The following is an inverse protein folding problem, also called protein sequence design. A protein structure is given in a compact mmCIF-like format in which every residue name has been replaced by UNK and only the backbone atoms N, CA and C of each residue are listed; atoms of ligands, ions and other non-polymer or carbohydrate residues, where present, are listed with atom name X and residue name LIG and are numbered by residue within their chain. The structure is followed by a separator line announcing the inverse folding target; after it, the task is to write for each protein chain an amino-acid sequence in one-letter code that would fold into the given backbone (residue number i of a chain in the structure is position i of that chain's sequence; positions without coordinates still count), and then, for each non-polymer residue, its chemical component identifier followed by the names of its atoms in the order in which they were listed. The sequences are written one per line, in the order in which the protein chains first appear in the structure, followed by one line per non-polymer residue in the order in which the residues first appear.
data_IF_461407246597
#
_entry.id   IF_461407246597
#
_cell.length_a   1.000
_cell.length_b   1.000
_cell.length_c   1.000
_cell.angle_alpha   90.00
_cell.angle_beta   90.00
_cell.angle_gamma   90.00
#
_symmetry.space_group_name_H-M   'P 1'
#
loop_
_entity.id
_entity.type
_entity.pdbx_description
1 polymer ?
#
# COMPACT_ATOMS: atom_id res chain seq x y z
N UNK A 1 -17.88 0.74 23.52
CA UNK A 1 -17.61 0.62 22.03
C UNK A 1 -18.49 2.26 21.49
N UNK A 2 -19.62 2.27 22.34
CA UNK A 2 -20.94 3.33 22.13
C UNK A 2 -20.27 4.73 22.77
N UNK A 3 -19.37 4.55 23.57
CA UNK A 3 -18.33 5.73 24.75
C UNK A 3 -17.26 6.62 23.77
N UNK A 4 -16.82 5.44 22.70
CA UNK A 4 -15.65 5.87 22.24
C UNK A 4 -15.35 7.19 21.45
N UNK A 5 -14.28 7.72 22.03
CA UNK A 5 -13.96 9.47 21.53
C UNK A 5 -14.06 9.27 19.91
N UNK A 6 -14.56 10.61 19.35
CA UNK A 6 -14.42 10.48 18.07
C UNK A 6 -12.92 10.59 17.25
N UNK A 7 -12.88 9.84 16.14
CA UNK A 7 -11.21 9.66 15.67
C UNK A 7 -10.83 10.83 15.45
N UNK A 8 -9.29 10.86 16.28
CA UNK A 8 -8.51 12.54 15.36
C UNK A 8 -7.31 11.42 14.97
N UNK A 9 -7.34 11.79 13.87
CA UNK A 9 -5.49 12.01 13.11
C UNK A 9 -4.73 12.16 13.36
N UNK A 10 -3.92 11.81 13.70
CA UNK A 10 -2.32 11.83 13.75
C UNK A 10 -2.16 12.28 15.86
N UNK A 11 -3.24 11.41 16.15
CA UNK A 11 -2.94 11.63 17.66
C UNK A 11 -3.06 9.96 18.67
N UNK A 12 -2.61 9.70 19.17
CA UNK A 12 -2.68 8.26 20.05
C UNK A 12 -3.96 8.40 20.75
N UNK A 13 -4.92 7.68 20.46
CA UNK A 13 -5.99 7.58 21.12
C UNK A 13 -6.40 6.27 22.02
N UNK A 14 -6.78 6.18 22.80
CA UNK A 14 -7.46 5.36 23.71
C UNK A 14 -8.88 4.41 24.09
N UNK A 15 -8.91 3.23 23.17
CA UNK A 15 -10.47 3.01 22.86
C UNK A 15 -10.34 2.00 24.25
N UNK A 16 -11.41 1.85 25.03
CA UNK A 16 -11.96 1.13 26.30
C UNK A 16 -12.38 -0.27 25.23
N UNK A 17 -12.36 -1.11 25.86
CA UNK A 17 -12.47 -2.33 25.18
C UNK A 17 -12.97 -3.96 26.71
N UNK A 18 -14.19 -3.70 27.05
CA UNK A 18 -14.51 -4.18 28.45
C UNK A 18 -13.64 -3.70 29.58
N UNK A 19 -12.90 -4.41 30.00
CA UNK A 19 -11.26 -4.24 31.26
C UNK A 19 -9.87 -3.93 30.27
N UNK A 20 -10.07 -3.87 28.95
CA UNK A 20 -8.96 -3.88 28.67
C UNK A 20 -9.32 -2.41 28.07
N UNK A 21 -7.68 -1.67 27.56
CA UNK A 21 -7.67 -0.12 26.47
C UNK A 21 -6.83 -0.67 25.54
N UNK A 22 -7.63 -0.80 24.25
CA UNK A 22 -6.61 -0.51 23.33
C UNK A 22 -6.57 1.00 22.53
N UNK A 23 -4.75 1.30 22.51
CA UNK A 23 -4.06 2.17 22.43
C UNK A 23 -3.94 2.08 20.55
N UNK A 24 -4.44 2.91 19.71
CA UNK A 24 -4.59 2.97 18.69
C UNK A 24 -4.18 4.46 18.20
N UNK A 25 -3.13 4.36 16.68
CA UNK A 25 -2.72 5.74 16.44
C UNK A 25 -3.57 6.15 14.58
N UNK A 26 -4.71 7.08 14.76
CA UNK A 26 -5.03 7.07 13.11
C UNK A 26 -3.69 8.00 12.38
N UNK A 27 -3.43 7.50 11.26
CA UNK A 27 -2.29 8.32 10.37
C UNK A 27 -2.89 9.68 10.67
N UNK A 28 -1.92 10.93 10.56
CA UNK A 28 -2.69 12.16 9.98
C UNK A 28 -3.62 12.36 8.91
N UNK A 29 -4.14 13.76 8.33
CA UNK A 29 -5.03 13.86 7.15
C UNK A 29 -3.70 14.16 6.60
N UNK A 30 -3.93 14.02 4.97
CA UNK A 30 -3.51 14.44 4.20
C UNK A 30 -2.77 15.79 3.89
N UNK A 31 -3.51 16.69 4.16
CA UNK A 31 -2.82 18.09 4.62
C UNK A 31 -2.00 18.58 5.62
N UNK A 32 -1.87 17.53 6.55
CA UNK A 32 -0.73 17.59 7.49
C UNK A 32 -0.51 16.55 7.66
N UNK A 33 1.28 16.59 7.17
CA UNK A 33 1.43 15.37 7.64
C UNK A 33 2.62 15.68 8.70
N UNK A 34 2.51 15.00 9.46
CA UNK A 34 3.13 14.89 10.87
C UNK A 34 3.61 13.61 10.88
N UNK A 35 4.67 13.72 11.70
CA UNK A 35 5.83 12.49 12.11
C UNK A 35 5.23 11.46 11.59
N UNK A 36 5.93 10.62 11.22
CA UNK A 36 5.47 8.73 10.71
C UNK A 36 5.09 8.35 11.99
N UNK A 37 3.20 7.95 12.37
CA UNK A 37 3.40 6.58 13.54
C UNK A 37 4.31 6.17 14.13
N UNK A 38 4.59 6.02 15.20
CA UNK A 38 5.67 4.99 16.18
C UNK A 38 5.23 3.77 16.05
N UNK A 39 4.51 3.58 15.29
CA UNK A 39 3.67 1.62 14.76
C UNK A 39 4.16 0.88 13.83
N UNK A 40 4.93 2.08 13.15
CA UNK A 40 5.60 1.46 11.65
C UNK A 40 7.14 1.18 11.96
N UNK A 41 7.16 -0.17 12.24
CA UNK A 41 8.80 -0.79 12.13
C UNK A 41 9.97 0.69 11.73
N UNK A 42 10.57 1.03 12.55
CA UNK A 42 11.98 1.68 11.85
C UNK A 42 12.46 1.77 11.21
N UNK A 43 11.71 0.67 9.92
CA UNK A 43 12.87 0.17 9.34
C UNK A 43 11.50 0.76 7.47
N UNK A 44 11.99 1.71 6.71
CA UNK A 44 11.68 2.01 5.78
C UNK A 44 11.70 1.11 4.58
N UNK A 45 12.54 0.06 4.87
CA UNK A 45 13.10 -0.54 3.70
C UNK A 45 12.00 -1.80 3.21
N UNK A 46 11.17 -2.13 3.76
CA UNK A 46 10.23 -2.84 3.64
C UNK A 46 8.79 -2.74 3.40
N UNK A 47 8.19 -2.23 2.80
CA UNK A 47 6.80 -1.73 2.68
C UNK A 47 5.74 -2.74 3.79
N UNK A 48 5.84 -2.88 4.74
CA UNK A 48 4.39 -3.71 4.81
C UNK A 48 2.86 -3.25 4.78
N UNK A 49 2.54 -3.85 4.01
CA UNK A 49 0.77 -3.63 3.41
C UNK A 49 0.35 -4.29 4.93
N UNK A 50 -1.42 -3.64 4.45
CA UNK A 50 -2.14 -3.95 5.48
C UNK A 50 -2.19 -5.50 5.94
N UNK A 51 -2.44 -5.88 7.05
CA UNK A 51 -2.15 -6.96 7.73
C UNK A 51 -1.54 -7.93 7.15
N UNK A 52 -0.22 -7.10 7.09
CA UNK A 52 0.99 -8.00 6.78
C UNK A 52 1.15 -8.92 7.75
N UNK A 53 0.55 -9.45 8.98
CA UNK A 53 0.41 -10.83 10.26
C UNK A 53 -0.77 -11.64 9.85
N UNK A 54 -1.55 -11.32 8.36
CA UNK A 54 -2.02 -12.65 8.40
C UNK A 54 -1.66 -13.69 7.84
N UNK A 55 -2.17 -15.00 8.32
CA UNK A 55 -1.97 -16.32 7.53
C UNK A 55 -2.60 -16.39 6.56
N UNK A 56 -2.04 -16.32 5.03
CA UNK A 56 -2.53 -16.80 3.54
C UNK A 56 -2.48 -18.11 3.26
N UNK A 57 -1.40 -18.53 4.25
CA UNK A 57 -1.22 -20.37 4.10
C UNK A 57 -2.71 -21.02 4.54
N UNK A 58 -2.83 -20.61 6.38
CA UNK A 58 -3.90 -20.96 7.33
C UNK A 58 -5.24 -20.40 6.59
N UNK A 59 -5.82 -19.51 5.93
CA UNK A 59 -6.88 -19.05 5.11
C UNK A 59 -7.22 -19.21 4.31
N UNK A 60 -6.49 -20.07 3.39
CA UNK A 60 -6.23 -20.38 1.80
C UNK A 60 -5.82 -21.75 1.48
N UNK A 61 -5.33 -22.37 2.78
CA UNK A 61 -5.13 -23.73 2.76
C UNK A 61 -5.81 -24.74 1.28
N UNK A 62 -7.10 -24.34 1.17
CA UNK A 62 -7.88 -25.46 0.04
C UNK A 62 -7.69 -24.38 -1.09
N UNK A 63 -7.40 -23.79 -1.17
CA UNK A 63 -7.82 -22.26 -1.92
C UNK A 63 -6.23 -22.16 -2.96
N UNK A 64 -5.02 -22.86 -2.61
CA UNK A 64 -3.84 -22.52 -3.11
C UNK A 64 -3.86 -22.07 -4.59
N UNK A 65 -4.49 -22.60 -5.43
CA UNK A 65 -4.26 -22.85 -7.21
C UNK A 65 -5.00 -21.36 -7.56
N UNK A 66 -5.94 -20.96 -6.53
CA UNK A 66 -6.63 -19.94 -6.93
C UNK A 66 -6.08 -18.57 -6.51
N UNK A 67 -5.26 -18.30 -5.97
CA UNK A 67 -4.38 -17.41 -4.82
C UNK A 67 -4.30 -16.06 -5.91
N UNK A 68 -3.96 -16.33 -7.34
CA UNK A 68 -3.22 -15.68 -8.28
C UNK A 68 -4.52 -15.06 -8.98
N UNK A 69 -5.62 -15.50 -8.86
CA UNK A 69 -6.89 -15.48 -9.28
C UNK A 69 -7.68 -14.23 -8.40
N UNK A 70 -7.27 -14.61 -7.19
CA UNK A 70 -7.71 -13.34 -6.08
C UNK A 70 -6.97 -12.35 -5.76
N UNK A 71 -5.25 -12.65 -5.97
CA UNK A 71 -4.70 -11.46 -6.36
C UNK A 71 -5.31 -10.60 -7.24
N UNK A 72 -5.45 -11.13 -8.48
CA UNK A 72 -6.03 -10.06 -9.35
C UNK A 72 -7.24 -9.47 -9.02
N UNK A 73 -7.91 -9.75 -8.66
CA UNK A 73 -9.46 -9.68 -8.64
C UNK A 73 -9.27 -8.46 -7.26
N UNK A 74 -8.16 -8.39 -5.99
CA UNK A 74 -8.24 -7.46 -5.54
C UNK A 74 -6.83 -6.40 -6.29
N UNK A 75 -5.92 -6.88 -6.82
CA UNK A 75 -5.55 -5.53 -7.85
C UNK A 75 -6.21 -4.92 -8.63
N UNK A 76 -7.30 -5.27 -9.09
CA UNK A 76 -7.99 -4.41 -10.22
C UNK A 76 -9.09 -3.82 -9.57
N UNK A 77 -9.44 -4.50 -7.90
CA UNK A 77 -10.69 -4.03 -7.15
C UNK A 77 -11.63 -4.37 -7.59
N UNK A 78 -12.49 -5.46 -8.10
CA UNK A 78 -13.21 -6.42 -7.66
C UNK A 78 -14.08 -6.81 -7.07
N UNK A 79 -15.61 -6.59 -6.35
CA UNK A 79 -15.88 -7.06 -5.82
C UNK A 79 -16.00 -8.39 -5.09
N UNK A 80 -15.85 -8.33 -4.33
CA UNK A 80 -15.62 -9.87 -3.64
C UNK A 80 -16.23 -10.46 -2.12
N UNK A 81 -17.07 -11.40 -2.65
CA UNK A 81 -17.84 -12.09 -1.29
C UNK A 81 -17.04 -13.07 -0.79
N UNK A 82 -16.62 -12.95 0.40
CA UNK A 82 -16.14 -14.22 1.34
C UNK A 82 -16.44 -15.20 1.82
N UNK A 83 -17.10 -15.63 2.23
CA UNK A 83 -18.06 -16.74 3.37
C UNK A 83 -17.12 -17.87 4.11
N UNK A 84 -17.29 -17.64 5.00
CA UNK A 84 -16.63 -18.61 6.04
C UNK A 84 -17.28 -19.29 7.56
N UNK A 85 -17.03 -20.40 7.76
CA UNK A 85 -18.22 -21.00 8.33
C UNK A 85 -17.82 -20.46 10.28
N UNK A 86 -17.08 -19.39 10.27
CA UNK A 86 -16.68 -18.36 11.62
C UNK A 86 -16.72 -17.06 11.26
N UNK A 87 -16.92 -16.17 12.26
CA UNK A 87 -16.50 -14.73 12.19
C UNK A 87 -14.91 -14.44 12.08
N UNK A 88 -14.10 -15.22 12.89
CA UNK A 88 -12.79 -15.56 12.97
C UNK A 88 -12.01 -15.43 11.98
N UNK A 89 -12.47 -16.75 11.08
CA UNK A 89 -12.02 -17.47 9.88
C UNK A 89 -12.53 -16.69 8.55
N UNK A 90 -13.95 -15.93 8.88
CA UNK A 90 -13.63 -14.70 7.86
C UNK A 90 -13.08 -13.22 7.68
N UNK A 91 -12.59 -12.78 8.65
CA UNK A 91 -12.12 -11.85 9.35
C UNK A 91 -10.68 -11.84 8.78
N UNK A 92 -9.86 -13.32 9.05
CA UNK A 92 -8.61 -13.45 8.89
C UNK A 92 -8.55 -13.91 7.04
N UNK A 93 -9.44 -14.55 6.33
CA UNK A 93 -9.31 -14.68 5.40
C UNK A 93 -9.59 -13.50 4.02
N UNK A 94 -10.61 -12.57 4.66
CA UNK A 94 -10.23 -10.77 4.25
C UNK A 94 -9.26 -10.04 4.44
N UNK A 95 -8.49 -10.35 5.61
CA UNK A 95 -7.12 -9.66 5.96
C UNK A 95 -6.19 -9.92 5.23
N UNK A 96 -6.18 -11.58 4.67
CA UNK A 96 -5.59 -12.10 4.17
C UNK A 96 -5.64 -11.92 2.62
N UNK A 97 -6.68 -11.74 1.90
CA UNK A 97 -7.10 -10.81 0.29
C UNK A 97 -6.45 -9.87 0.16
N UNK A 98 -6.92 -8.70 1.35
CA UNK A 98 -6.10 -7.03 1.25
C UNK A 98 -4.77 -7.60 1.50
N UNK A 99 -3.87 -7.99 2.29
CA UNK A 99 -2.39 -8.04 2.36
C UNK A 99 -1.79 -8.93 1.07
N UNK A 100 -2.56 -9.54 0.40
CA UNK A 100 -2.04 -10.23 -0.64
C UNK A 100 -1.73 -9.03 -2.15
N UNK A 101 -2.14 -8.32 -1.99
CA UNK A 101 -1.70 -7.54 -2.52
C UNK A 101 -0.59 -6.27 -2.19
N UNK A 102 -0.07 -6.47 -1.17
CA UNK A 102 1.18 -5.85 -0.72
C UNK A 102 2.58 -5.67 -2.13
N UNK A 103 3.03 -4.50 -2.42
CA UNK A 103 3.02 -3.58 -1.40
C UNK A 103 2.14 -2.43 -2.23
N UNK A 104 0.96 -2.74 -2.98
CA UNK A 104 0.14 -1.65 -3.09
C UNK A 104 -0.91 -1.32 -1.87
N UNK A 105 -1.28 -0.18 -2.31
CA UNK A 105 -2.29 0.29 -0.89
C UNK A 105 -3.68 -0.33 -1.29
N UNK A 106 -4.29 -1.44 -0.66
CA UNK A 106 -5.58 -1.46 -1.29
C UNK A 106 -6.71 -0.05 -0.90
N UNK A 107 -7.28 0.32 -1.78
CA UNK A 107 -8.37 1.47 -1.53
C UNK A 107 -9.47 0.93 -1.66
N UNK A 108 -9.98 -0.23 -1.92
CA UNK A 108 -11.27 -0.23 -1.95
C UNK A 108 -12.17 -0.79 -0.58
N UNK A 109 -13.13 -0.38 -0.51
CA UNK A 109 -14.12 -1.06 0.87
C UNK A 109 -14.17 -2.10 1.28
N UNK A 110 -13.43 -2.58 2.28
CA UNK A 110 -13.81 -3.76 2.74
C UNK A 110 -14.25 -3.95 4.55
N UNK A 111 -15.17 -4.93 4.51
CA UNK A 111 -15.99 -5.40 5.93
C UNK A 111 -15.20 -6.66 6.20
N UNK A 112 -14.44 -7.24 7.13
CA UNK A 112 -14.44 -8.33 7.80
C UNK A 112 -15.31 -9.36 8.25
N UNK A 113 -16.01 -8.51 8.66
CA UNK A 113 -17.61 -8.89 9.13
C UNK A 113 -18.49 -8.15 8.95
N UNK A 114 -19.09 -8.59 8.01
CA UNK A 114 -20.34 -7.78 7.07
C UNK A 114 -21.80 -8.46 7.63
N UNK A 115 -23.01 -8.06 8.29
CA UNK A 115 -24.03 -8.57 8.86
C UNK A 115 -25.09 -7.55 8.35
N UNK A 116 -26.47 -8.21 8.65
CA UNK A 116 -27.56 -7.72 8.03
C UNK A 116 -28.10 -5.81 8.38
N UNK A 117 -27.23 -5.66 10.00
CA UNK A 117 -27.79 -4.57 10.78
C UNK A 117 -26.43 -3.35 9.69
N UNK A 118 -25.51 -3.39 8.98
CA UNK A 118 -24.77 -3.19 8.36
C UNK A 118 -25.91 -1.91 7.47
N UNK A 119 -25.30 -0.47 8.03
CA UNK A 119 -25.88 0.82 7.15
C UNK A 119 -26.24 0.48 5.42
N UNK A 120 -25.60 -0.29 5.00
CA UNK A 120 -25.64 -0.34 3.46
C UNK A 120 -25.98 -1.58 2.96
N UNK A 121 -26.29 -2.44 4.24
CA UNK A 121 -26.98 -3.86 3.48
C UNK A 121 -28.61 -3.50 2.90
N UNK A 122 -29.26 -2.89 3.38
CA UNK A 122 -30.57 -2.81 2.70
C UNK A 122 -30.30 -2.15 0.96
N UNK A 123 -29.68 -1.23 0.70
CA UNK A 123 -29.11 -0.57 -0.60
C UNK A 123 -28.27 -1.88 -1.35
N UNK A 124 -27.73 -2.66 -0.46
CA UNK A 124 -26.69 -3.60 -1.62
C UNK A 124 -27.83 -4.88 -1.92
N UNK A 125 -28.71 -5.19 -1.03
CA UNK A 125 -29.27 -6.23 -1.05
C UNK A 125 -30.75 -6.09 -2.34
N UNK A 126 -30.70 -4.43 -2.45
CA UNK A 126 -32.05 -3.80 -3.16
C UNK A 126 -31.43 -3.93 -4.78
N UNK A 127 -30.09 -4.32 -5.17
CA UNK A 127 -29.29 -4.16 -6.56
C UNK A 127 -30.40 -4.92 -7.37
N UNK A 128 -30.68 -4.45 -8.31
CA UNK A 128 -31.20 -4.83 -9.42
C UNK A 128 -30.29 -5.86 -10.21
N UNK A 129 -30.95 -6.92 -11.21
CA UNK A 129 -30.37 -7.83 -11.71
C UNK A 129 -29.67 -7.29 -12.80
N UNK A 130 -28.01 -7.11 -13.02
CA UNK A 130 -27.11 -6.76 -13.83
C UNK A 130 -26.75 -5.18 -13.73
N UNK A 131 -27.15 -4.76 -12.45
CA UNK A 131 -26.56 -3.55 -11.84
C UNK A 131 -25.17 -4.42 -11.28
N UNK A 132 -24.36 -2.99 -11.34
CA UNK A 132 -22.49 -3.23 -10.88
C UNK A 132 -22.19 -3.35 -9.73
N UNK A 133 -22.19 -4.41 -8.86
CA UNK A 133 -21.80 -4.22 -7.60
C UNK A 133 -20.84 -3.26 -7.43
N UNK A 134 -20.34 -2.55 -6.58
CA UNK A 134 -19.91 -1.53 -5.95
C UNK A 134 -18.11 -2.28 -5.59
N UNK A 135 -17.39 -1.75 -6.05
CA UNK A 135 -15.91 -2.27 -5.17
C UNK A 135 -15.97 -2.29 -3.91
N UNK A 136 -16.02 -3.95 -3.61
CA UNK A 136 -15.97 -4.12 -2.33
C UNK A 136 -15.36 -5.57 -1.74
N UNK A 137 -14.86 -5.93 -0.95
CA UNK A 137 -14.70 -7.08 0.03
C UNK A 137 -15.27 -7.45 1.12
N UNK A 138 -16.55 -8.18 1.18
CA UNK A 138 -17.37 -8.71 2.68
C UNK A 138 -17.39 -9.96 2.59
N UNK A 139 -17.05 -9.90 4.32
CA UNK A 139 -16.92 -10.93 4.87
C UNK A 139 -18.08 -11.51 5.23
N UNK A 140 -18.87 -12.74 5.27
CA UNK A 140 -20.10 -13.15 5.58
C UNK A 140 -19.68 -14.48 6.35
N UNK A 141 -20.43 -14.79 7.53
CA UNK A 141 -20.74 -16.33 7.50
C UNK A 141 -22.32 -16.89 7.66
N UNK A 142 -23.47 -15.97 7.26
CA UNK A 142 -24.22 -16.25 7.34
C UNK A 142 -25.02 -16.74 5.80
N UNK A 143 -25.07 -17.52 5.14
CA UNK A 143 -24.95 -18.10 3.74
C UNK A 143 -26.65 -18.02 3.03
N UNK A 144 -27.57 -17.11 3.81
CA UNK A 144 -28.21 -16.24 3.05
C UNK A 144 -28.08 -15.07 2.42
N UNK A 145 -26.55 -14.41 2.86
CA UNK A 145 -26.09 -13.28 1.97
C UNK A 145 -25.92 -14.03 0.47
N UNK A 146 -25.89 -15.11 -0.19
CA UNK A 146 -25.84 -15.23 -1.40
C UNK A 146 -26.54 -15.71 -1.93
N UNK A 147 -28.17 -15.30 -1.38
CA UNK A 147 -29.29 -14.69 -1.85
C UNK A 147 -29.70 -13.47 -2.18
N UNK A 148 -29.22 -12.63 -1.44
CA UNK A 148 -29.31 -11.43 -0.83
C UNK A 148 -28.68 -10.54 -1.77
N UNK A 149 -27.34 -11.05 -1.68
CA UNK A 149 -26.38 -10.55 -2.67
C UNK A 149 -26.01 -10.64 -4.13
N UNK A 150 -26.85 -11.62 -4.63
CA UNK A 150 -27.06 -12.14 -5.93
C UNK A 150 -26.21 -11.63 -6.78
N UNK A 151 -25.94 -10.38 -6.96
CA UNK A 151 -25.45 -9.44 -8.38
C UNK A 151 -23.50 -9.23 -7.82
N UNK A 152 -23.46 -10.10 -6.70
CA UNK A 152 -21.90 -9.39 -6.79
C UNK A 152 -21.05 -11.13 -7.56
N UNK A 153 -19.79 -10.76 -8.18
CA UNK A 153 -19.87 -11.46 -9.28
C UNK A 153 -18.72 -12.85 -8.57
N UNK A 154 -18.01 -12.26 -8.21
CA UNK A 154 -17.09 -13.18 -7.06
C UNK A 154 -17.27 -13.96 -5.91
N UNK A 155 -16.90 -14.79 -5.38
CA UNK A 155 -17.90 -15.35 -4.24
C UNK A 155 -16.57 -16.50 -3.95
N UNK A 156 -15.80 -16.44 -2.79
CA UNK A 156 -14.68 -17.03 -2.30
C UNK A 156 -15.27 -17.55 -0.62
N UNK A 157 -15.49 -19.25 -1.00
CA UNK A 157 -15.44 -19.92 0.55
C UNK A 157 -14.29 -20.29 1.14
N UNK A 158 -14.12 -20.51 2.07
CA UNK A 158 -13.02 -20.41 2.58
C UNK A 158 -13.20 -21.16 4.53
N UNK A 159 -12.50 -22.49 4.89
CA UNK A 159 -12.27 -22.79 6.33
C UNK A 159 -12.88 -24.15 5.87
N UNK A 160 -12.57 -24.66 7.08
CA UNK A 160 -13.89 -26.29 7.07
C UNK A 160 -14.64 -26.18 8.16
N UNK A 161 -15.60 -26.50 8.36
CA UNK A 161 -16.74 -26.96 9.58
C UNK A 161 -15.64 -27.29 10.77
N UNK A 162 -16.10 -26.98 11.72
CA UNK A 162 -15.68 -27.77 12.61
C UNK A 162 -16.43 -29.09 12.88
N UNK A 163 -15.83 -30.55 13.06
CA UNK A 163 -16.20 -31.59 12.74
C UNK A 163 -16.94 -31.68 14.03
N UNK A 164 -16.94 -31.20 14.94
CA UNK A 164 -17.51 -30.74 16.29
C UNK A 164 -19.07 -29.89 16.42
N UNK A 165 -19.14 -29.10 15.36
CA UNK A 165 -20.48 -28.15 15.15
C UNK A 165 -21.43 -29.32 14.73
N UNK A 166 -21.78 -30.27 14.48
CA UNK A 166 -22.84 -31.05 13.80
C UNK A 166 -24.02 -31.42 14.86
N UNK A 167 -24.77 -30.06 15.12
CA UNK A 167 -25.92 -30.39 15.31
C UNK A 167 -26.33 -31.71 17.00
N UNK A 168 -26.71 -31.18 17.79
CA UNK A 168 -27.29 -32.26 18.51
C UNK A 168 -28.66 -32.56 18.71
N UNK A 169 -28.53 -33.66 18.11
CA UNK A 169 -29.61 -33.88 17.43
C UNK A 169 -30.07 -35.10 18.77
N UNK A 170 -31.42 -35.90 19.07
CA UNK A 170 -31.20 -36.73 20.12
C UNK A 170 -31.38 -38.35 19.37
N UNK A 171 -30.42 -38.61 19.66
CA UNK A 171 -29.71 -40.23 19.98
C UNK A 171 -31.12 -41.00 20.01
N UNK A 172 -31.83 -41.58 19.04
CA UNK A 172 -32.70 -42.89 19.43
C UNK A 172 -31.50 -44.34 19.40
N UNK A 173 -31.88 -45.19 20.04
CA UNK A 173 -30.73 -45.71 20.28
C UNK A 173 -30.36 -47.57 19.15
N UNK A 174 -29.32 -48.13 19.77
CA UNK A 174 -29.01 -49.23 19.24
C UNK A 174 -28.05 -49.30 18.68
N UNK A 175 -27.08 -50.50 18.98
CA UNK A 175 -26.80 -51.30 19.27
C UNK A 175 -25.01 -51.63 19.34
N UNK A 176 -24.74 -52.83 20.12
CA UNK A 176 -23.57 -52.87 20.47
C UNK A 176 -23.19 -54.09 18.86
N UNK A 177 -21.71 -54.09 18.93
CA UNK A 177 -20.97 -55.25 18.01
C UNK A 177 -19.58 -55.27 18.42
N UNK A 178 -19.07 -56.30 19.33
CA UNK A 178 -18.16 -56.58 19.60
C UNK A 178 -17.06 -57.22 18.76
N UNK A 179 -15.70 -57.05 18.35
CA UNK A 179 -14.59 -57.70 17.50
C UNK A 179 -13.00 -57.24 17.69
N UNK A 180 -13.08 -58.40 18.63
CA UNK A 180 -11.43 -58.26 19.35
C UNK A 180 -10.18 -58.77 17.95
N UNK A 181 -9.19 -57.97 17.96
CA UNK A 181 -8.27 -58.91 17.37
C UNK A 181 -6.65 -58.09 16.78
N UNK A 182 -5.68 -58.34 17.95
CA UNK A 182 -4.23 -57.96 17.86
C UNK A 182 -3.50 -58.77 17.02
N UNK A 183 -2.50 -57.50 16.52
CA UNK A 183 -0.88 -58.03 16.21
C UNK A 183 -0.96 -58.14 14.65
N UNK A 184 0.36 -57.54 14.24
CA UNK A 184 1.24 -57.56 13.62
C UNK A 184 1.88 -56.64 12.14
N UNK A 185 3.25 -56.36 12.62
CA UNK A 185 4.35 -55.95 11.64
C UNK A 185 4.10 -54.63 10.96
N UNK A 186 5.42 -53.66 11.16
CA UNK A 186 4.92 -51.88 10.64
C UNK A 186 5.13 -52.13 9.21
N UNK A 187 4.26 -51.72 8.28
CA UNK A 187 4.54 -51.89 6.74
C UNK A 187 4.38 -50.64 6.77
N UNK A 188 5.47 -49.91 5.60
CA UNK A 188 5.56 -48.87 5.07
C UNK A 188 3.89 -48.59 5.08
N UNK A 189 4.15 -46.90 5.87
CA UNK A 189 2.82 -46.55 5.99
C UNK A 189 2.64 -45.36 4.46
N UNK A 190 1.80 -45.46 3.59
CA UNK A 190 1.44 -45.53 2.29
C UNK A 190 1.96 -43.07 2.17
N UNK A 191 2.61 -43.11 1.88
CA UNK A 191 2.54 -41.54 1.28
C UNK A 191 1.25 -41.20 0.56
N UNK A 192 -0.10 -41.25 0.90
CA UNK A 192 -1.47 -40.64 0.23
C UNK A 192 -2.19 -40.08 1.09
N UNK A 193 -2.07 -39.38 2.02
CA UNK A 193 -3.05 -38.38 2.87
C UNK A 193 -2.53 -36.98 3.08
N UNK A 194 -1.88 -36.64 2.46
CA UNK A 194 -1.94 -35.22 2.24
C UNK A 194 -1.89 -34.92 1.03
N UNK A 195 -2.57 -33.82 0.49
CA UNK A 195 -3.10 -33.42 -0.68
C UNK A 195 -2.23 -32.75 -1.56
N UNK A 196 -1.07 -33.39 -2.09
CA UNK A 196 -0.34 -33.08 -3.19
C UNK A 196 -1.04 -33.40 -4.81
N UNK A 197 -1.58 -34.60 -4.41
CA UNK A 197 -2.52 -35.41 -5.56
C UNK A 197 -3.67 -34.51 -5.91
N UNK A 198 -3.79 -33.35 -5.06
CA UNK A 198 -5.41 -32.39 -5.59
C UNK A 198 -5.09 -31.70 -6.80
N UNK A 199 -3.76 -32.05 -7.46
CA UNK A 199 -3.77 -31.52 -9.27
C UNK A 199 -3.93 -32.60 -10.17
N UNK A 200 -4.32 -33.30 -9.62
CA UNK A 200 -5.10 -34.22 -10.70
C UNK A 200 -6.43 -34.01 -11.58
N UNK A 201 -6.52 -34.60 -12.58
CA UNK A 201 -7.38 -34.53 -13.68
C UNK A 201 -8.90 -34.10 -13.11
N UNK A 202 -9.03 -35.12 -12.73
CA UNK A 202 -10.77 -35.27 -11.25
C UNK A 202 -11.00 -33.81 -10.39
N UNK A 203 -9.89 -33.20 -9.35
CA UNK A 203 -9.95 -32.22 -8.93
C UNK A 203 -10.32 -30.79 -9.94
N UNK A 204 -9.94 -30.95 -11.71
CA UNK A 204 -10.18 -30.15 -12.34
C UNK A 204 -11.68 -30.53 -12.74
N UNK A 205 -12.04 -31.67 -13.20
CA UNK A 205 -13.53 -31.53 -13.48
C UNK A 205 -14.72 -31.54 -11.85
N UNK A 206 -14.38 -31.51 -10.82
CA UNK A 206 -15.08 -31.16 -9.69
C UNK A 206 -15.28 -29.67 -9.73
N UNK A 207 -14.23 -28.74 -10.11
CA UNK A 207 -14.05 -27.64 -9.96
C UNK A 207 -15.13 -26.64 -11.13
N UNK A 208 -15.04 -27.33 -12.43
CA UNK A 208 -15.96 -27.23 -13.28
C UNK A 208 -17.39 -27.81 -13.16
N UNK A 209 -18.20 -28.94 -12.31
CA UNK A 209 -19.07 -28.80 -11.99
C UNK A 209 -19.51 -28.11 -10.80
N UNK A 210 -18.53 -27.77 -9.78
CA UNK A 210 -19.15 -26.38 -8.94
C UNK A 210 -19.37 -25.28 -9.25
N UNK A 211 -18.56 -24.82 -10.69
CA UNK A 211 -18.56 -23.76 -11.41
C UNK A 211 -20.27 -23.90 -12.24
N UNK A 212 -20.70 -24.75 -12.71
CA UNK A 212 -22.36 -24.79 -12.96
C UNK A 212 -23.07 -24.96 -12.19
N UNK A 213 -22.89 -25.40 -10.85
CA UNK A 213 -24.37 -25.24 -9.38
C UNK A 213 -23.66 -24.12 -9.05
N UNK A 214 -22.87 -23.39 -9.37
CA UNK A 214 -23.11 -21.67 -8.65
C UNK A 214 -22.86 -21.71 -7.14
N UNK A 215 -22.39 -20.62 -6.26
CA UNK A 215 -21.96 -20.54 -5.39
C UNK A 215 -23.17 -20.74 -4.23
N UNK A 216 -24.43 -21.20 -4.48
CA UNK A 216 -26.24 -21.49 -3.82
C UNK A 216 -25.90 -22.77 -3.51
N UNK A 217 -24.89 -23.79 -4.60
CA UNK A 217 -24.70 -24.96 -3.42
C UNK A 217 -23.91 -25.12 -1.80
N UNK A 218 -23.42 -24.17 -1.76
CA UNK A 218 -22.81 -23.93 0.04
C UNK A 218 -23.87 -23.98 0.66
N UNK A 219 -25.49 -23.70 0.43
CA UNK A 219 -26.32 -24.13 1.22
C UNK A 219 -26.89 -25.17 1.39
N UNK A 220 -26.24 -26.41 1.36
CA UNK A 220 -26.27 -27.76 1.63
C UNK A 220 -25.00 -28.07 2.57
N UNK A 221 -23.68 -27.90 1.77
CA UNK A 221 -23.08 -28.00 2.75
C UNK A 221 -21.50 -27.19 2.35
N UNK A 222 -21.09 -26.90 3.32
CA UNK A 222 -19.68 -25.68 3.47
C UNK A 222 -18.78 -26.27 2.58
N UNK A 223 -18.06 -26.15 1.48
CA UNK A 223 -16.61 -26.32 0.67
C UNK A 223 -15.63 -24.97 0.30
N UNK A 224 -14.81 -25.11 0.48
CA UNK A 224 -13.88 -24.08 0.13
C UNK A 224 -13.87 -24.03 -1.42
N UNK A 225 -14.15 -22.99 -1.99
CA UNK A 225 -14.65 -23.10 -3.36
C UNK A 225 -14.24 -21.23 -3.71
N UNK A 226 -13.85 -21.31 -5.17
CA UNK A 226 -14.12 -19.98 -5.86
C UNK A 226 -15.14 -19.96 -6.90
N UNK A 227 -15.50 -19.32 -6.95
CA UNK A 227 -17.24 -18.90 -7.93
C UNK A 227 -16.38 -17.47 -8.33
N UNK A 228 -16.61 -17.41 -10.08
CA UNK A 228 -15.92 -16.13 -10.29
C UNK A 228 -16.18 -15.89 -11.92
N UNK A 229 -16.54 -14.63 -12.53
CA UNK A 229 -17.24 -14.51 -14.26
C UNK A 229 -15.61 -14.08 -14.66
N UNK A 230 -14.34 -13.82 -13.65
CA UNK A 230 -13.21 -12.64 -13.58
C UNK A 230 -12.55 -14.00 -14.62
N UNK A 231 -12.31 -13.74 -15.94
CA UNK A 231 -11.08 -14.35 -16.52
C UNK A 231 -9.40 -13.73 -16.02
N UNK A 232 -9.05 -14.66 -15.14
CA UNK A 232 -7.65 -14.42 -14.70
C UNK A 232 -6.44 -14.43 -16.24
N UNK A 233 -5.46 -13.71 -15.78
CA UNK A 233 -4.56 -13.18 -16.54
C UNK A 233 -3.29 -14.16 -16.23
N UNK A 234 -3.04 -13.98 -15.08
CA UNK A 234 -1.58 -15.06 -14.25
C UNK A 234 -2.24 -16.42 -14.03
N UNK A 235 -1.52 -17.00 -14.25
CA UNK A 235 -1.16 -18.38 -13.60
C UNK A 235 -0.83 -19.02 -12.37
N UNK A 236 -0.98 -19.93 -11.95
CA UNK A 236 -0.62 -20.92 -10.61
C UNK A 236 0.89 -20.92 -10.36
N UNK A 237 1.82 -20.33 -10.18
CA UNK A 237 3.51 -20.62 -10.28
C UNK A 237 3.34 -22.08 -9.87
N UNK A 238 4.03 -23.08 -10.06
CA UNK A 238 4.12 -24.58 -9.82
C UNK A 238 5.85 -24.20 -8.82
N UNK A 239 5.99 -23.49 -9.28
CA UNK A 239 7.37 -23.37 -8.64
C UNK A 239 7.58 -23.20 -7.39
N UNK A 240 6.29 -21.74 -6.68
CA UNK A 240 6.25 -21.50 -5.31
C UNK A 240 5.55 -22.64 -4.96
N UNK A 241 4.54 -23.49 -5.63
CA UNK A 241 3.38 -24.41 -5.24
C UNK A 241 4.13 -25.75 -4.57
N UNK A 242 5.39 -25.90 -5.33
CA UNK A 242 5.69 -27.17 -5.36
C UNK A 242 7.34 -27.23 -3.96
N UNK A 243 7.41 -25.42 -3.07
CA UNK A 243 8.15 -25.40 -2.45
C UNK A 243 7.39 -25.48 -1.08
N UNK A 244 6.23 -25.60 -1.11
CA UNK A 244 5.38 -25.43 0.18
C UNK A 244 5.46 -26.81 1.01
N UNK A 245 5.62 -26.57 1.95
CA UNK A 245 5.82 -28.12 2.90
C UNK A 245 4.36 -28.09 3.47
N UNK A 246 4.81 -29.74 3.33
CA UNK A 246 3.50 -30.60 4.01
C UNK A 246 3.33 -30.75 5.80
N UNK A 247 2.24 -30.39 5.49
CA UNK A 247 2.02 -30.12 7.38
C UNK A 247 1.84 -31.80 8.00
N UNK A 248 2.66 -32.34 8.53
CA UNK A 248 2.52 -33.60 9.08
C UNK A 248 1.62 -33.72 10.07
N UNK A 249 0.79 -34.89 10.62
CA UNK A 249 0.11 -35.34 11.31
C UNK A 249 0.15 -34.51 13.26
N UNK A 250 1.39 -33.49 13.24
CA UNK A 250 1.44 -33.11 14.82
C UNK A 250 1.16 -31.71 14.91
N UNK A 251 -0.02 -31.27 15.78
CA UNK A 251 -0.13 -29.69 15.35
C UNK A 251 0.72 -28.67 15.55
N UNK A 252 1.75 -28.95 16.56
CA UNK A 252 3.06 -28.04 16.43
C UNK A 252 4.04 -28.23 15.41
N UNK A 253 3.98 -29.11 14.54
CA UNK A 253 4.89 -28.66 13.05
C UNK A 253 3.64 -28.27 12.56
N UNK A 254 2.44 -28.39 12.43
CA UNK A 254 1.63 -27.89 11.18
C UNK A 254 1.58 -26.29 11.53
N UNK A 255 1.81 -25.61 12.67
CA UNK A 255 1.89 -24.44 13.14
C UNK A 255 2.93 -23.87 12.66
N UNK A 256 4.12 -24.56 12.69
CA UNK A 256 5.19 -24.12 12.34
C UNK A 256 6.00 -24.05 10.84
N UNK A 257 5.02 -24.93 10.60
CA UNK A 257 5.14 -25.28 9.20
C UNK A 257 3.80 -24.21 8.24
N UNK A 258 3.24 -23.78 9.03
CA UNK A 258 1.94 -22.72 8.38
C UNK A 258 2.54 -21.59 8.19
N UNK A 259 3.70 -21.20 9.60
CA UNK A 259 4.35 -19.96 9.25
C UNK A 259 5.81 -19.79 7.98
N UNK A 260 6.22 -20.82 7.75
CA UNK A 260 7.63 -20.99 6.54
C UNK A 260 6.30 -21.36 5.17
N UNK A 261 5.30 -21.94 5.19
CA UNK A 261 4.48 -21.80 4.16
C UNK A 261 3.84 -20.23 3.52
N UNK A 262 3.32 -19.44 4.38
CA UNK A 262 2.75 -18.16 4.74
C UNK A 262 3.91 -17.43 4.31
N UNK A 263 5.16 -17.43 4.71
CA UNK A 263 6.47 -16.49 4.36
C UNK A 263 6.87 -17.16 2.50
N UNK A 264 6.66 -17.90 1.97
CA UNK A 264 6.95 -18.24 1.05
C UNK A 264 5.96 -17.54 0.08
N UNK A 265 4.80 -18.01 0.26
CA UNK A 265 3.50 -16.92 -0.05
C UNK A 265 3.65 -15.78 -0.33
N UNK A 266 3.86 -15.31 1.03
CA UNK A 266 4.27 -13.49 1.04
C UNK A 266 5.37 -12.73 0.13
N UNK A 267 6.41 -13.70 0.54
CA UNK A 267 7.29 -13.06 -0.87
C UNK A 267 7.12 -13.44 -1.97
N UNK A 268 6.24 -14.26 -2.29
CA UNK A 268 6.02 -14.42 -3.79
C UNK A 268 4.95 -13.49 -4.26
N UNK A 269 3.79 -13.02 -3.97
CA UNK A 269 3.07 -11.97 -3.81
C UNK A 269 3.83 -10.70 -3.92
N UNK A 270 4.46 -10.31 -2.85
CA UNK A 270 5.15 -9.15 -2.65
C UNK A 270 6.11 -8.87 -3.97
N UNK A 271 7.10 -10.12 -4.48
CA UNK A 271 7.54 -9.84 -5.83
C UNK A 271 6.50 -9.72 -7.26
N UNK A 272 5.57 -10.50 -7.03
CA UNK A 272 4.79 -10.52 -8.00
C UNK A 272 3.85 -8.82 -8.33
N UNK A 273 3.60 -8.14 -6.99
CA UNK A 273 2.87 -7.17 -7.79
C UNK A 273 4.16 -5.99 -7.75
N UNK A 274 5.35 -5.82 -6.95
CA UNK A 274 6.25 -5.42 -7.22
C UNK A 274 6.52 -5.15 -8.86
N UNK A 275 7.20 -6.36 -9.09
CA UNK A 275 7.01 -6.51 -10.78
C UNK A 275 5.97 -5.79 -11.77
N UNK A 276 4.85 -6.06 -11.23
CA UNK A 276 3.30 -5.67 -11.28
C UNK A 276 3.56 -4.12 -11.59
N UNK A 277 3.99 -3.55 -10.41
CA UNK A 277 4.13 -1.71 -10.33
C UNK A 277 4.92 -1.20 -11.17
N UNK A 278 6.40 -1.87 -11.42
CA UNK A 278 7.69 -1.57 -11.40
C UNK A 278 7.74 -0.61 -13.07
N UNK A 279 6.50 -0.86 -14.24
CA UNK A 279 6.77 -0.20 -15.38
C UNK A 279 6.45 1.27 -15.13
N UNK A 280 6.14 1.65 -14.17
CA UNK A 280 4.91 2.83 -13.35
C UNK A 280 6.41 3.80 -12.91
N UNK A 281 7.96 3.03 -12.46
CA UNK A 281 8.79 3.67 -11.99
C UNK A 281 9.64 4.92 -12.95
N UNK A 282 9.34 4.85 -14.07
CA UNK A 282 9.80 5.97 -14.69
C UNK A 282 9.21 7.71 -14.33
N UNK A 283 8.15 7.10 -14.32
CA UNK A 283 7.25 8.24 -13.84
C UNK A 283 7.02 9.24 -12.50
N UNK A 284 7.78 7.92 -11.79
CA UNK A 284 7.73 8.15 -10.28
C UNK A 284 9.71 9.14 -9.95
N UNK A 285 10.30 8.84 -10.76
CA UNK A 285 11.57 9.25 -10.99
C UNK A 285 12.10 10.45 -10.39
N UNK A 286 12.38 10.64 -9.58
CA UNK A 286 13.37 11.67 -8.22
C UNK A 286 14.76 12.41 -9.51
N UNK A 287 14.83 13.44 -9.74
CA UNK A 287 15.87 13.88 -10.51
C UNK A 287 16.71 14.90 -8.78
N UNK A 288 18.38 14.49 -9.27
CA UNK A 288 19.01 15.83 -8.36
C UNK A 288 19.41 16.49 -9.31
N UNK A 289 19.78 17.92 -9.06
CA UNK A 289 20.27 19.10 -9.63
C UNK A 289 21.41 18.52 -10.88
N UNK A 290 21.98 18.69 -11.99
CA UNK A 290 22.65 18.33 -12.41
C UNK A 290 24.86 18.94 -12.25
N UNK A 291 24.87 17.72 -12.25
CA UNK A 291 26.18 18.85 -12.13
C UNK A 291 26.93 19.88 -12.71
N UNK A 292 27.53 21.08 -11.95
CA UNK A 292 27.25 22.36 -12.54
C UNK A 292 26.37 23.44 -13.13
N UNK A 293 25.14 22.63 -12.68
CA UNK A 293 24.03 23.68 -12.65
C UNK A 293 23.92 24.00 -11.21
N UNK A 294 22.48 25.48 -11.13
CA UNK A 294 22.22 26.06 -9.94
C UNK A 294 21.30 25.15 -9.31
N UNK A 295 21.08 24.83 -8.41
CA UNK A 295 20.36 24.03 -7.60
C UNK A 295 19.33 25.36 -6.89
N UNK A 296 19.38 26.60 -7.22
CA UNK A 296 18.43 27.37 -6.84
C UNK A 296 17.40 27.39 -7.64
N UNK A 297 17.30 26.94 -8.47
CA UNK A 297 16.51 26.95 -9.92
C UNK A 297 15.45 25.65 -9.01
N UNK A 298 14.17 26.00 -9.29
CA UNK A 298 12.81 25.16 -9.31
C UNK A 298 13.16 23.96 -9.74
N UNK A 299 12.87 22.46 -8.85
CA UNK A 299 12.86 21.57 -9.25
C UNK A 299 12.50 21.43 -10.37
N UNK A 300 12.69 20.79 -11.24
CA UNK A 300 11.95 19.98 -12.44
C UNK A 300 10.58 18.95 -12.28
N UNK A 301 9.25 19.64 -12.74
CA UNK A 301 8.28 18.73 -12.34
C UNK A 301 8.66 16.98 -13.14
N UNK A 302 7.85 15.85 -11.75
CA UNK A 302 7.65 14.74 -12.17
C UNK A 302 7.19 14.38 -13.89
N UNK A 303 7.52 13.75 -14.80
CA UNK A 303 6.61 13.42 -16.01
C UNK A 303 5.30 13.50 -15.40
N UNK A 304 4.78 13.77 -16.88
CA UNK A 304 3.16 13.61 -16.90
C UNK A 304 3.00 11.83 -16.67
N UNK A 305 1.57 11.67 -16.86
CA UNK A 305 1.19 10.42 -16.66
C UNK A 305 0.10 9.92 -17.78
N UNK A 306 0.21 9.35 -18.28
CA UNK A 306 -1.02 9.57 -19.76
C UNK A 306 -0.89 8.16 -19.85
N UNK A 307 -2.71 7.39 -19.87
CA UNK A 307 -2.53 5.82 -20.00
C UNK A 307 -2.93 5.24 -20.98
N UNK A 308 -3.14 5.85 -22.26
CA UNK A 308 -2.63 5.31 -23.36
C UNK A 308 -1.08 5.09 -23.82
N UNK A 309 -0.29 6.35 -23.97
CA UNK A 309 0.84 6.30 -24.04
C UNK A 309 1.39 5.40 -22.95
N UNK A 310 0.80 5.11 -21.68
CA UNK A 310 1.68 3.75 -20.98
C UNK A 310 1.74 2.61 -21.57
N UNK A 311 -0.18 2.32 -21.96
CA UNK A 311 -0.28 0.84 -22.33
C UNK A 311 0.47 0.76 -24.05
N UNK A 312 0.65 1.85 -24.60
CA UNK A 312 1.07 1.48 -25.93
C UNK A 312 2.42 1.07 -25.84
N UNK A 313 3.44 1.85 -24.60
CA UNK A 313 4.97 1.66 -24.94
C UNK A 313 4.85 0.57 -23.86
N UNK A 314 4.24 0.11 -22.98
CA UNK A 314 3.97 -1.60 -22.39
C UNK A 314 3.83 -2.47 -23.38
N UNK A 315 3.17 -2.17 -24.23
CA UNK A 315 2.76 -3.17 -25.46
C UNK A 315 4.33 -3.17 -26.27
N UNK A 316 4.82 -2.41 -26.67
CA UNK A 316 6.27 -2.11 -27.26
C UNK A 316 6.96 -2.96 -26.53
N UNK A 317 7.50 -2.93 -25.23
CA UNK A 317 8.42 -3.05 -24.41
C UNK A 317 8.04 -4.86 -24.07
N UNK A 318 6.85 -5.14 -24.10
CA UNK A 318 6.69 -6.23 -23.58
C UNK A 318 6.37 -6.70 -21.58
N UNK A 319 6.09 -7.68 -21.55
CA UNK A 319 5.58 -7.44 -20.01
C UNK A 319 6.86 -7.79 -18.91
N UNK A 320 8.32 -8.08 -19.97
CA UNK A 320 9.30 -8.02 -19.10
C UNK A 320 9.50 -9.79 -18.81
N UNK A 321 10.45 -10.32 -18.77
CA UNK A 321 11.04 -11.79 -18.49
C UNK A 321 10.09 -12.44 -17.15
N UNK A 322 10.22 -11.62 -15.98
CA UNK A 322 9.64 -11.98 -14.83
C UNK A 322 7.78 -12.27 -15.14
N UNK A 323 7.72 -11.17 -15.72
CA UNK A 323 5.96 -11.40 -15.92
C UNK A 323 5.34 -12.60 -17.24
N UNK A 324 5.85 -12.06 -18.06
CA UNK A 324 6.00 -13.07 -19.02
C UNK A 324 5.92 -14.81 -18.77
N UNK A 325 6.74 -15.22 -17.72
CA UNK A 325 6.50 -16.62 -17.43
C UNK A 325 5.19 -17.13 -16.37
N UNK A 326 4.87 -15.81 -15.94
CA UNK A 326 3.47 -15.66 -15.00
C UNK A 326 1.96 -15.68 -15.70
N UNK A 327 2.05 -15.04 -16.46
CA UNK A 327 0.94 -14.06 -17.52
C UNK A 327 0.35 -15.11 -18.52
N UNK A 328 -0.60 -14.72 -19.00
CA UNK A 328 -1.09 -14.89 -20.41
C UNK A 328 -0.96 -14.14 -21.30
N UNK A 329 -1.19 -14.47 -22.56
CA UNK A 329 -1.05 -13.97 -24.08
C UNK A 329 -2.11 -11.88 -23.87
N UNK A 330 -2.92 -12.44 -23.12
CA UNK A 330 -3.90 -10.89 -22.54
C UNK A 330 -3.53 -10.07 -21.21
N UNK A 331 -2.25 -10.03 -20.88
CA UNK A 331 -1.20 -9.66 -19.77
C UNK A 331 -1.58 -8.02 -19.80
N UNK A 332 -1.59 -7.56 -21.30
CA UNK A 332 -1.87 -5.91 -20.87
C UNK A 332 -2.97 -5.50 -20.83
N UNK A 333 -4.61 -6.52 -20.84
CA UNK A 333 -5.94 -6.28 -20.37
C UNK A 333 -5.66 -5.90 -18.66
N UNK A 334 -5.31 -6.81 -18.04
CA UNK A 334 -4.83 -6.17 -16.54
C UNK A 334 -4.22 -5.00 -16.01
N UNK A 335 -3.45 -4.20 -16.68
CA UNK A 335 -2.74 -2.79 -16.76
C UNK A 335 -4.13 -2.38 -17.22
N UNK A 336 -4.79 -2.57 -17.96
CA UNK A 336 -6.04 -1.80 -18.46
C UNK A 336 -6.64 -1.74 -17.36
N UNK A 337 -7.47 -2.42 -17.14
CA UNK A 337 -8.14 -2.89 -15.48
C UNK A 337 -7.69 -2.12 -14.41
N UNK A 338 -6.36 -2.32 -14.03
CA UNK A 338 -6.24 -1.45 -12.95
C UNK A 338 -5.97 -0.07 -13.17
N UNK A 339 -5.83 0.21 -14.29
CA UNK A 339 -5.65 2.05 -14.43
C UNK A 339 -6.87 2.19 -14.43
N UNK A 340 -8.03 1.65 -15.17
CA UNK A 340 -9.58 1.79 -14.37
C UNK A 340 -9.86 1.77 -12.83
N UNK A 341 -8.94 0.73 -12.93
CA UNK A 341 -9.64 0.45 -11.34
C UNK A 341 -9.79 1.48 -10.45
N UNK A 342 -10.06 0.99 -8.73
CA UNK A 342 -10.29 2.07 -7.88
C UNK A 342 -8.61 1.89 -6.97
N UNK A 343 -8.38 1.13 -7.19
CA UNK A 343 -7.04 1.34 -6.68
C UNK A 343 -5.73 2.22 -7.50
N UNK A 344 -5.65 2.00 -8.25
CA UNK A 344 -4.60 3.01 -8.83
C UNK A 344 -4.05 4.34 -9.00
N UNK A 345 -5.44 5.17 -8.72
CA UNK A 345 -5.11 6.52 -8.66
C UNK A 345 -4.75 7.09 -7.63
N UNK A 346 -5.64 6.20 -6.01
CA UNK A 346 -5.13 6.52 -4.99
C UNK A 346 -3.74 6.14 -4.42
N UNK A 347 -3.79 5.03 -4.93
CA UNK A 347 -2.14 4.55 -5.42
C UNK A 347 -1.33 5.67 -5.68
N UNK A 348 -1.53 5.72 -6.94
CA UNK A 348 -0.50 6.50 -8.19
C UNK A 348 -0.17 8.11 -7.18
N UNK A 349 -1.38 8.79 -7.13
CA UNK A 349 -1.08 10.20 -6.72
C UNK A 349 0.10 9.92 -5.06
N UNK A 350 -0.16 9.08 -4.47
CA UNK A 350 0.53 8.69 -3.34
C UNK A 350 1.79 8.86 -3.43
N UNK A 351 2.01 7.71 -4.40
CA UNK A 351 3.57 7.44 -4.96
C UNK A 351 4.03 9.08 -5.47
N UNK A 352 3.50 9.46 -6.04
CA UNK A 352 3.88 11.02 -6.99
C UNK A 352 4.38 11.86 -5.71
N UNK A 353 3.47 12.22 -5.03
CA UNK A 353 3.35 13.00 -3.71
C UNK A 353 4.70 12.50 -2.91
N UNK A 354 5.11 11.10 -2.75
CA UNK A 354 6.23 10.69 -2.18
C UNK A 354 7.60 11.13 -2.57
N UNK A 355 7.35 11.01 -4.12
CA UNK A 355 8.82 11.29 -5.02
C UNK A 355 8.56 13.02 -5.30
N UNK A 356 7.91 14.04 -4.86
CA UNK A 356 8.10 15.29 -4.87
C UNK A 356 8.53 15.58 -3.95
N UNK A 357 7.81 15.12 -2.68
CA UNK A 357 8.58 15.59 -1.54
C UNK A 357 10.18 15.30 -1.44
N UNK A 358 10.57 13.75 -1.90
CA UNK A 358 11.95 13.38 -1.99
C UNK A 358 13.00 14.13 -2.53
N UNK A 359 11.95 14.26 -3.66
CA UNK A 359 13.10 15.50 -4.57
C UNK A 359 13.26 17.04 -4.26
N UNK A 360 12.19 17.12 -3.76
CA UNK A 360 12.41 18.57 -2.83
C UNK A 360 14.05 18.23 -1.66
N UNK A 361 13.44 16.97 -1.08
CA UNK A 361 14.67 17.33 0.09
C UNK A 361 15.92 16.88 -0.76
N UNK A 362 15.97 15.99 -1.60
CA UNK A 362 17.72 16.17 -2.63
C UNK A 362 18.01 17.83 -2.72
N UNK A 363 17.00 18.39 -3.20
CA UNK A 363 17.33 19.93 -4.03
C UNK A 363 17.93 20.77 -2.76
N UNK A 364 17.11 20.68 -1.60
CA UNK A 364 16.95 21.28 -0.09
C UNK A 364 18.55 20.74 0.22
N UNK A 365 19.13 19.42 -0.01
CA UNK A 365 20.12 19.00 0.48
C UNK A 365 21.25 19.44 -0.32
N UNK A 366 21.32 19.59 -1.82
CA UNK A 366 22.03 20.06 -2.69
C UNK A 366 22.58 21.20 -2.27
N UNK A 367 21.36 22.46 -2.02
CA UNK A 367 21.42 23.61 -2.08
C UNK A 367 22.22 23.57 -0.65
N UNK A 368 22.52 23.10 0.28
CA UNK A 368 23.11 22.85 1.63
C UNK A 368 24.58 22.42 1.36
N UNK A 369 25.03 21.63 0.18
CA UNK A 369 26.51 21.80 0.14
C UNK A 369 27.01 22.39 -1.10
N UNK A 370 26.63 23.17 -1.59
CA UNK A 370 26.55 24.20 -3.01
C UNK A 370 27.75 25.10 -2.07
N UNK A 371 29.25 25.50 -3.02
CA UNK A 371 29.75 26.56 -2.71
C UNK A 371 29.81 27.53 -3.42
N UNK A 372 28.47 28.50 -2.69
CA UNK A 372 28.20 29.38 -3.73
C UNK A 372 28.98 30.44 -4.18
N UNK A 373 30.10 30.72 -3.95
CA UNK A 373 31.34 31.62 -4.63
C UNK A 373 32.11 31.13 -5.86
N UNK A 374 32.08 29.73 -5.88
CA UNK A 374 32.10 28.79 -6.88
C UNK A 374 31.27 29.00 -8.05
N UNK A 375 30.33 28.86 -7.70
CA UNK A 375 28.72 28.64 -8.42
C UNK A 375 28.96 30.10 -8.87
N UNK A 376 28.69 31.12 -8.43
CA UNK A 376 28.60 32.82 -8.86
C UNK A 376 29.73 32.70 -9.62
N UNK A 377 31.06 32.37 -9.66
CA UNK A 377 32.34 32.66 -10.23
C UNK A 377 31.82 32.14 -12.07
N UNK A 378 30.91 31.04 -12.35
CA UNK A 378 31.13 30.80 -13.43
C UNK A 378 29.37 31.04 -14.00
N UNK A 379 28.76 31.76 -13.24
CA UNK A 379 27.62 32.36 -13.70
C UNK A 379 27.61 33.75 -14.71
N UNK A 380 26.78 33.85 -15.71
CA UNK A 380 26.78 35.08 -16.41
C UNK A 380 26.24 36.40 -15.08
N UNK A 381 26.51 37.51 -15.65
CA UNK A 381 25.70 38.74 -14.49
C UNK A 381 24.07 38.44 -14.75
N UNK A 382 23.62 38.55 -15.41
CA UNK A 382 22.31 37.68 -15.28
C UNK A 382 21.83 36.70 -14.14
N UNK A 383 22.16 35.54 -14.41
CA UNK A 383 22.18 34.57 -13.88
C UNK A 383 22.66 34.37 -12.35
N UNK A 384 23.42 35.13 -12.13
CA UNK A 384 23.74 35.89 -10.51
C UNK A 384 22.94 36.49 -10.17
N UNK A 385 22.35 37.73 -10.97
CA UNK A 385 20.83 38.34 -10.14
C UNK A 385 19.97 37.26 -10.10
N UNK A 386 19.67 36.41 -10.41
CA UNK A 386 18.51 35.53 -10.82
C UNK A 386 18.80 34.46 -9.47
N UNK A 387 20.26 33.93 -9.31
CA UNK A 387 20.65 33.21 -8.43
C UNK A 387 20.93 34.21 -6.86
N UNK A 388 20.90 35.42 -6.92
CA UNK A 388 20.31 35.79 -5.77
C UNK A 388 19.14 35.80 -5.51
N UNK A 389 18.40 36.26 -5.99
CA UNK A 389 16.46 36.20 -5.87
C UNK A 389 16.18 34.97 -5.80
N UNK A 390 16.59 33.69 -6.19
CA UNK A 390 16.34 32.42 -5.77
C UNK A 390 16.91 32.20 -4.21
N UNK A 391 17.84 32.37 -4.36
CA UNK A 391 18.63 32.40 -2.30
C UNK A 391 17.54 32.98 -1.65
N UNK A 392 17.12 34.08 -1.94
CA UNK A 392 16.51 34.79 -1.23
C UNK A 392 14.76 34.12 -1.08
N UNK A 393 14.14 33.94 -1.89
CA UNK A 393 13.50 33.19 -1.93
C UNK A 393 12.72 32.04 -0.90
N UNK A 394 14.18 31.16 -1.23
CA UNK A 394 14.22 29.89 -0.40
C UNK A 394 14.64 30.03 1.13
N UNK A 395 15.33 31.14 1.51
CA UNK A 395 15.59 31.54 2.53
C UNK A 395 14.36 32.16 3.35
N UNK A 396 12.93 33.14 3.00
CA UNK A 396 12.32 33.29 3.36
C UNK A 396 11.12 32.42 3.77
N UNK A 397 11.52 31.65 2.96
CA UNK A 397 10.60 30.14 3.16
C UNK A 397 11.03 29.24 3.98
N UNK A 398 12.57 29.22 4.53
CA UNK A 398 12.49 28.50 5.53
C UNK A 398 12.27 29.70 6.37
N UNK A 399 12.79 30.79 6.95
CA UNK A 399 12.37 31.28 8.08
C UNK A 399 10.91 31.57 8.45
N UNK A 400 9.68 31.46 7.33
CA UNK A 400 8.56 31.14 7.97
C UNK A 400 8.66 29.64 8.31
N UNK A 401 9.14 28.55 7.91
CA UNK A 401 8.98 27.11 8.64
C UNK A 401 9.82 27.26 9.84
N UNK A 402 11.02 27.75 9.71
CA UNK A 402 11.52 28.01 11.02
C UNK A 402 10.66 28.00 12.90
N UNK A 403 9.30 29.13 11.99
CA UNK A 403 8.49 29.74 13.18
C UNK A 403 7.76 28.73 13.99
N UNK A 404 7.57 27.43 13.02
CA UNK A 404 7.00 26.08 13.55
C UNK A 404 7.99 25.36 14.60
N UNK A 405 8.94 25.53 14.66
CA UNK A 405 10.17 25.03 15.35
C UNK A 405 10.76 23.66 15.34
N UNK A 406 11.26 23.29 13.75
CA UNK A 406 12.40 22.65 13.74
C UNK A 406 13.79 23.32 13.53
N UNK A 407 15.01 22.41 14.36
CA UNK A 407 16.26 22.62 14.85
C UNK A 407 16.94 22.71 13.13
N UNK A 408 16.86 21.80 12.72
CA UNK A 408 17.17 21.50 11.13
C UNK A 408 16.99 23.11 10.31
N UNK A 409 15.85 23.98 10.61
CA UNK A 409 15.81 24.98 9.65
C UNK A 409 16.36 25.89 10.09
N UNK A 410 17.07 26.35 11.14
CA UNK A 410 17.75 27.34 11.90
C UNK A 410 18.79 26.84 11.13
N UNK A 411 19.79 26.02 10.96
CA UNK A 411 21.50 25.67 10.44
C UNK A 411 21.10 25.83 8.53
N UNK A 412 19.90 25.41 8.23
CA UNK A 412 19.39 25.97 6.60
C UNK A 412 19.66 27.22 6.65
N UNK A 413 18.75 27.89 7.84
CA UNK A 413 18.88 29.76 7.66
C UNK A 413 20.09 30.12 7.64
N UNK A 414 20.94 29.84 7.96
CA UNK A 414 22.33 30.41 9.01
C UNK A 414 23.07 30.17 7.55
N UNK A 415 22.98 29.44 6.77
CA UNK A 415 23.34 28.56 5.47
C UNK A 415 23.07 30.03 4.57
N UNK A 416 21.89 29.53 4.33
CA UNK A 416 21.42 30.48 3.15
C UNK A 416 21.11 31.96 3.54
N UNK A 417 21.71 32.62 4.31
CA UNK A 417 22.32 33.73 4.54
C UNK A 417 23.61 34.12 4.27
N UNK A 418 24.05 33.02 4.55
CA UNK A 418 25.96 33.05 4.47
C UNK A 418 25.65 33.13 2.65
N UNK A 419 25.25 32.33 2.23
CA UNK A 419 25.26 31.97 1.14
C UNK A 419 24.45 33.66 -0.13
N UNK A 420 23.81 34.20 0.86
CA UNK A 420 23.23 35.45 -0.34
C UNK A 420 23.73 36.60 0.27
N UNK A 421 24.83 36.62 1.42
CA UNK A 421 25.84 37.70 1.16
C UNK A 421 27.01 37.50 0.33
N UNK A 422 27.36 36.16 0.57
CA UNK A 422 28.45 35.74 -0.78
C UNK A 422 27.68 35.78 -2.46
N UNK A 423 26.34 35.66 -2.41
CA UNK A 423 25.97 36.32 -3.66
C UNK A 423 25.98 37.61 -3.71
N UNK A 424 25.20 38.33 -3.12
CA UNK A 424 25.24 39.90 -3.06
C UNK A 424 26.84 40.45 -3.62
N UNK A 425 27.96 40.03 -2.96
CA UNK A 425 29.18 40.59 -2.96
C UNK A 425 29.87 40.34 -4.58
N UNK A 426 29.37 39.61 -5.18
CA UNK A 426 29.52 39.48 -6.86
C UNK A 426 28.90 39.95 -7.51
N UNK A 427 27.57 40.93 -7.16
CA UNK A 427 27.07 41.67 -7.81
C UNK A 427 27.40 42.94 -8.40
N UNK A 428 26.95 43.59 -9.65
CA UNK A 428 27.36 44.81 -9.83
C UNK A 428 27.33 45.56 -8.88
N UNK A 429 27.83 47.12 -8.98
CA UNK A 429 28.14 47.74 -7.81
C UNK A 429 26.16 48.72 -7.76
N UNK A 430 26.07 49.17 -8.33
CA UNK A 430 24.93 49.66 -8.84
C UNK A 430 23.54 48.83 -8.42
N UNK A 431 23.90 47.63 -9.17
CA UNK A 431 23.09 46.60 -8.64
C UNK A 431 22.65 46.64 -7.07
N UNK A 432 24.04 46.17 -6.11
CA UNK A 432 24.56 46.06 -5.05
C UNK A 432 23.51 47.52 -4.13
N UNK A 433 23.59 48.73 -4.66
CA UNK A 433 23.38 50.42 -4.26
C UNK A 433 21.54 49.93 -4.37
N UNK A 434 20.87 49.37 -5.20
CA UNK A 434 19.82 49.16 -5.54
C UNK A 434 18.89 48.47 -4.67
N UNK A 435 19.81 47.28 -4.59
CA UNK A 435 19.06 45.87 -3.46
C UNK A 435 18.94 46.71 -2.38
N UNK A 436 20.48 47.27 -1.86
CA UNK A 436 19.96 47.84 -0.05
C UNK A 436 19.23 49.10 -0.26
N UNK A 437 18.94 49.65 -1.56
CA UNK A 437 17.28 50.31 -0.73
C UNK A 437 16.02 50.36 -0.50
N UNK A 438 15.84 48.55 -0.47
CA UNK A 438 15.18 48.12 0.11
C UNK A 438 15.58 47.59 1.58
N UNK A 439 14.68 47.62 2.60
CA UNK A 439 14.96 47.97 3.97
C UNK A 439 14.97 46.60 4.34
N UNK A 440 13.84 45.88 3.94
CA UNK A 440 13.58 44.40 4.03
C UNK A 440 14.93 43.35 3.55
N UNK A 441 15.41 43.89 2.24
CA UNK A 441 17.02 42.90 1.84
C UNK A 441 17.79 43.49 2.65
N UNK A 442 17.95 44.79 2.72
CA UNK A 442 18.95 45.56 3.80
C UNK A 442 19.26 44.77 5.12
N UNK A 443 17.73 44.29 5.58
CA UNK A 443 17.96 43.69 6.78
C UNK A 443 18.49 41.79 6.87
N UNK A 444 18.07 41.44 6.00
CA UNK A 444 18.89 40.12 5.59
C UNK A 444 20.27 39.99 5.48
N UNK A 445 20.59 40.91 4.73
CA UNK A 445 22.17 41.41 4.24
C UNK A 445 22.95 41.75 5.46
N UNK A 446 22.39 42.20 6.44
CA UNK A 446 22.94 42.72 7.89
C UNK A 446 23.50 41.57 8.62
N UNK A 447 24.20 41.37 8.83
CA UNK A 447 25.26 40.15 9.89
C UNK A 447 25.01 40.81 11.16
N UNK A 448 24.51 39.65 12.11
CA UNK A 448 24.51 40.57 13.35
C UNK A 448 25.73 41.26 13.88
N UNK A 449 27.32 41.12 13.21
CA UNK A 449 27.86 42.13 13.58
C UNK A 449 29.01 42.69 12.52
N UNK A 450 28.24 43.33 11.63
CA UNK A 450 29.31 44.22 10.69
C UNK A 450 28.43 45.66 10.14
N UNK A 451 28.87 46.57 11.03
CA UNK A 451 28.92 47.87 10.60
C UNK A 451 28.76 48.78 8.81
N UNK A 452 28.39 48.69 8.28
CA UNK A 452 28.42 48.97 6.89
C UNK A 452 28.67 50.67 6.71
N UNK A 453 30.30 50.97 6.86
CA UNK A 453 30.68 52.53 6.37
C UNK A 453 29.65 53.32 5.51
N UNK A 454 28.72 53.53 6.22
CA UNK A 454 28.21 54.65 5.09
C UNK A 454 27.16 55.31 5.14
N UNK A 455 26.13 54.81 6.26
CA UNK A 455 24.50 55.25 6.45
C UNK A 455 24.92 56.50 8.43
N UNK A 456 26.02 56.87 7.82
CA UNK A 456 26.46 57.71 8.82
C UNK A 456 25.62 59.59 8.04
N UNK A 457 24.58 59.73 8.45
CA UNK A 457 23.63 60.81 7.70
C UNK A 457 22.25 60.81 6.85
N UNK A 458 21.52 60.77 7.43
CA UNK A 458 20.43 61.11 7.70
C UNK A 458 19.20 60.66 8.10
N UNK A 459 19.58 60.94 9.60
CA UNK A 459 18.22 61.06 10.57
C UNK A 459 18.45 62.31 11.43
N UNK A 460 17.82 63.28 10.87
CA UNK A 460 17.68 64.68 11.63
C UNK A 460 16.22 64.89 11.98
N UNK A 461 16.12 64.30 13.27
CA UNK A 461 15.60 65.17 14.08
C UNK A 461 13.88 65.65 13.62
N UNK A 462 13.21 64.51 14.58
CA UNK A 462 12.17 65.43 14.68
C UNK A 462 11.54 64.18 16.00
N UNK A 463 11.36 65.63 17.46
CA UNK A 463 10.67 65.21 18.87
C UNK A 463 9.45 64.17 18.58
N UNK A 464 9.38 63.54 19.74
CA UNK A 464 8.85 64.20 21.25
C UNK A 464 8.93 62.60 21.68
#
# INVERSE_FOLDING_TARGET
VAAWPAPVPGRPMELPIGSAALRVHLPPAADDPGPPPALLPANPSVPYGLFHDADLFAAFRGLLLHLWTLWELMVVGEPVLVVAPSPPQCSEAVAGLVSLVAPLLYSVDFRPYFTIHDPDFARLNALAEGEVFPPMVLGVTNLFFLKSLKSIPNVVSVGSPNPNSTRVLPVGGQSHGSGNGINGTPGKLKLDKLAINKFSPTGLLNSIKLRREGPLCLMTEHKEALWSTYVSTTKPDTSVLNRLIDAGVSPRIEESMSVVNNEILRRHFLELTTNFLAPFGPYLRTTTPSEGSSPFVDPPLLPPFHADEFVNGLAARGAGKFLSKRMKSNWLDLYRRFLEGPNFMPWFRQRRAAAEQEQQRLWRQARMNVDIEKLMSKLSELERIDSFNAIERYLLREMENSRTGATESVTVCEKLKGDLRAAFSVLPKDMQQLLLSNPKRALLLQGSNEKIPGLDGIVSQTSL
#
